data_IF_501069758372
#
_entry.id   IF_501069758372
#
_cell.length_a   1.000
_cell.length_b   1.000
_cell.length_c   1.000
_cell.angle_alpha   90.00
_cell.angle_beta   90.00
_cell.angle_gamma   90.00
#
_symmetry.space_group_name_H-M   'P 1'
#
loop_
_entity.id
_entity.type
_entity.pdbx_description
1 polymer ?
#
# COMPACT_ATOMS: atom_id res chain seq x y z
N UNK A 1 11.48 2.47 13.52
CA UNK A 1 11.86 1.25 14.22
C UNK A 1 14.15 0.93 14.05
N UNK A 2 14.52 0.74 15.18
CA UNK A 2 15.83 0.57 14.64
C UNK A 2 16.13 -0.72 13.54
N UNK A 3 16.93 -0.44 12.55
CA UNK A 3 16.77 -1.40 11.92
C UNK A 3 17.30 -2.50 12.01
N UNK A 4 18.48 -2.72 12.77
CA UNK A 4 18.31 -4.24 13.38
C UNK A 4 17.83 -4.69 13.54
N UNK A 5 16.49 -4.72 14.21
CA UNK A 5 15.33 -5.08 14.77
C UNK A 5 14.56 -5.45 13.49
N UNK A 6 14.22 -4.57 12.42
CA UNK A 6 14.06 -4.63 11.39
C UNK A 6 13.87 -6.06 10.54
N UNK A 7 15.22 -5.83 10.25
CA UNK A 7 15.96 -6.70 9.73
C UNK A 7 15.85 -8.47 10.42
N UNK A 8 15.35 -8.14 12.02
CA UNK A 8 15.45 -9.12 12.59
C UNK A 8 13.63 -9.82 12.53
N UNK A 9 12.70 -9.02 12.56
CA UNK A 9 11.32 -9.32 12.26
C UNK A 9 11.08 -9.91 10.92
N UNK A 10 11.65 -9.25 9.84
CA UNK A 10 11.41 -9.36 8.12
C UNK A 10 12.06 -11.05 8.21
N UNK A 11 12.99 -11.71 9.01
CA UNK A 11 13.50 -12.73 8.75
C UNK A 11 12.56 -13.51 9.87
N UNK A 12 12.04 -13.49 10.83
CA UNK A 12 10.84 -14.40 11.21
C UNK A 12 9.62 -14.48 9.84
N UNK A 13 9.14 -13.39 10.13
CA UNK A 13 7.85 -13.10 8.65
C UNK A 13 8.21 -14.04 7.80
N UNK A 14 9.75 -14.35 7.04
CA UNK A 14 9.70 -15.20 5.59
C UNK A 14 9.52 -16.30 5.95
N UNK A 15 10.78 -16.70 7.40
CA UNK A 15 11.03 -18.33 7.92
C UNK A 15 9.04 -18.91 7.82
N UNK A 16 8.51 -18.07 8.43
CA UNK A 16 6.76 -18.17 8.43
C UNK A 16 5.64 -18.30 7.66
N UNK A 17 6.26 -17.14 6.54
CA UNK A 17 5.47 -16.94 5.38
C UNK A 17 4.34 -16.10 5.95
N UNK A 18 4.91 -14.70 6.18
CA UNK A 18 3.82 -14.28 6.99
C UNK A 18 4.62 -12.44 6.12
N UNK A 19 3.18 -11.91 6.02
CA UNK A 19 3.77 -10.65 5.09
C UNK A 19 3.69 -9.42 6.42
N UNK A 20 4.84 -8.38 6.41
CA UNK A 20 4.34 -7.45 6.93
C UNK A 20 4.45 -6.21 6.27
N UNK A 21 3.34 -5.35 6.65
CA UNK A 21 3.27 -4.07 5.84
C UNK A 21 3.71 -3.36 7.11
N UNK A 22 4.59 -2.41 6.22
CA UNK A 22 5.32 -1.17 7.08
C UNK A 22 7.48 -2.19 7.82
N UNK A 23 8.03 -1.56 8.78
CA UNK A 23 7.60 -0.38 9.92
C UNK A 23 6.86 1.21 9.42
N UNK A 24 6.71 1.63 9.92
CA UNK A 24 6.72 3.70 9.38
C UNK A 24 5.72 3.43 8.58
N UNK A 25 4.42 3.05 8.61
CA UNK A 25 3.81 3.30 7.47
C UNK A 25 2.03 3.33 8.33
N UNK A 26 1.60 4.11 7.56
CA UNK A 26 0.01 4.40 7.84
C UNK A 26 -0.84 2.76 7.69
N UNK A 27 -0.54 2.09 7.28
CA UNK A 27 -0.69 0.78 6.74
C UNK A 27 -1.37 0.48 4.71
N UNK A 28 -2.75 0.51 4.96
CA UNK A 28 -3.21 0.33 3.43
C UNK A 28 -4.77 0.25 3.96
N UNK A 29 -5.44 -0.07 2.55
CA UNK A 29 -6.64 0.11 2.41
C UNK A 29 -7.63 -0.96 1.03
N UNK A 30 -8.41 -1.85 1.10
CA UNK A 30 -8.74 -2.72 0.04
C UNK A 30 -10.17 -2.06 0.26
N UNK A 31 -10.89 -2.03 -0.93
CA UNK A 31 -12.04 -0.52 -1.33
C UNK A 31 -13.19 -1.65 -0.93
N UNK A 32 -14.16 -1.18 -0.14
CA UNK A 32 -14.75 -1.76 0.20
C UNK A 32 -14.82 -3.13 0.96
N UNK A 33 -13.42 -3.10 1.56
CA UNK A 33 -13.54 -4.87 2.11
C UNK A 33 -12.91 -4.09 3.11
N UNK A 34 -11.33 -3.63 3.40
CA UNK A 34 -10.32 -3.41 4.57
C UNK A 34 -10.14 -2.78 4.36
N UNK A 35 -9.37 -1.64 5.83
CA UNK A 35 -8.62 -0.44 5.95
C UNK A 35 -7.72 -1.16 6.99
N UNK A 36 -6.61 -0.50 7.36
CA UNK A 36 -5.49 -0.82 8.22
C UNK A 36 -5.96 0.82 9.18
N UNK A 37 -6.43 0.50 10.00
CA UNK A 37 -5.89 1.41 10.99
C UNK A 37 -6.58 2.61 10.73
N UNK A 38 -5.68 3.85 10.67
CA UNK A 38 -6.44 5.26 10.32
C UNK A 38 -5.62 5.22 8.64
N UNK A 39 -5.51 4.33 8.03
CA UNK A 39 -5.64 4.93 6.47
C UNK A 39 -6.84 5.25 5.99
N UNK A 40 -6.65 6.24 5.29
CA UNK A 40 -8.08 7.18 4.48
C UNK A 40 -8.64 8.18 5.15
N UNK A 41 -7.81 8.22 6.36
CA UNK A 41 -8.76 9.23 7.13
C UNK A 41 -9.86 8.99 7.35
N UNK A 42 -11.13 10.21 7.83
CA UNK A 42 -12.24 10.61 7.86
C UNK A 42 -12.92 9.83 7.23
N UNK A 43 -14.55 9.99 7.39
CA UNK A 43 -15.63 8.89 6.56
C UNK A 43 -15.62 10.16 5.11
N UNK A 44 -15.45 11.38 5.49
CA UNK A 44 -15.53 12.19 4.56
C UNK A 44 -14.49 12.05 3.24
N UNK A 45 -13.27 11.74 3.88
CA UNK A 45 -12.18 11.52 2.95
C UNK A 45 -12.82 10.35 1.93
N UNK A 46 -12.95 9.20 2.58
CA UNK A 46 -13.52 7.71 1.90
C UNK A 46 -14.68 7.95 1.30
N UNK A 47 -15.75 8.79 1.46
CA UNK A 47 -16.92 9.03 0.51
C UNK A 47 -16.18 9.56 -1.21
N UNK A 48 -15.39 11.01 -0.50
CA UNK A 48 -14.74 11.53 -1.32
C UNK A 48 -13.91 10.78 -2.80
N UNK A 49 -13.38 9.89 -2.02
CA UNK A 49 -12.38 9.13 -2.66
C UNK A 49 -12.88 8.18 -3.19
N UNK A 50 -14.34 7.54 -3.34
CA UNK A 50 -14.83 6.81 -3.35
C UNK A 50 -14.52 5.21 -3.01
N UNK A 51 -13.44 5.29 -1.63
CA UNK A 51 -13.19 4.01 -0.81
C UNK A 51 -13.93 3.45 -0.02
N UNK A 52 -15.33 3.12 -0.18
CA UNK A 52 -16.55 2.45 -0.22
C UNK A 52 -16.77 1.33 -0.90
N UNK A 53 -16.25 1.17 -2.57
CA UNK A 53 -16.35 0.23 -2.95
C UNK A 53 -15.31 0.00 -3.98
N UNK A 54 -14.75 -1.28 -4.39
CA UNK A 54 -13.80 -1.73 -5.06
C UNK A 54 -13.93 -0.62 -6.81
N UNK A 55 -12.73 -0.35 -6.93
CA UNK A 55 -12.18 -0.21 -8.60
C UNK A 55 -11.51 -0.75 -9.14
N UNK A 56 -10.86 -0.65 -10.36
CA UNK A 56 -9.27 -1.60 -11.06
C UNK A 56 -8.14 -0.98 -10.82
N UNK A 57 -7.68 -0.04 -9.76
CA UNK A 57 -6.60 0.27 -9.61
C UNK A 57 -5.81 -0.41 -8.28
N UNK A 58 -5.10 -1.25 -8.79
CA UNK A 58 -3.80 -1.75 -7.74
C UNK A 58 -2.66 -0.26 -7.23
N UNK A 59 -2.50 0.17 -6.25
CA UNK A 59 -1.95 0.67 -6.01
C UNK A 59 -0.46 0.69 -4.68
N UNK A 60 0.51 1.28 -4.68
CA UNK A 60 1.73 1.00 -3.91
C UNK A 60 2.53 2.20 -3.99
N UNK A 61 2.73 2.50 -2.74
CA UNK A 61 3.96 3.24 -2.61
C UNK A 61 4.55 3.43 -1.12
N UNK A 62 5.88 3.94 -0.72
CA UNK A 62 6.53 4.35 0.18
C UNK A 62 5.88 4.79 1.21
N UNK A 63 5.14 5.94 0.68
CA UNK A 63 4.70 7.18 1.48
C UNK A 63 3.09 7.07 2.25
N UNK A 64 2.53 6.87 3.41
CA UNK A 64 1.24 6.95 4.13
C UNK A 64 0.60 7.99 3.81
N UNK A 65 1.60 9.41 3.62
CA UNK A 65 0.90 10.91 3.19
C UNK A 65 -0.03 10.87 1.96
N UNK A 66 1.27 10.73 1.27
CA UNK A 66 1.06 10.83 -0.43
C UNK A 66 -0.36 9.62 -1.00
N UNK A 67 -0.36 8.39 -0.18
CA UNK A 67 -1.42 7.28 -0.30
C UNK A 67 -2.50 8.08 -0.05
N UNK A 68 -2.97 8.53 0.61
CA UNK A 68 -3.77 9.56 0.63
C UNK A 68 -4.28 10.47 -0.73
N UNK A 69 -2.74 11.13 -1.01
CA UNK A 69 -3.32 11.52 -2.22
C UNK A 69 -3.68 10.81 -3.57
N UNK A 70 -2.69 10.19 -3.61
CA UNK A 70 -3.12 9.12 -4.50
C UNK A 70 -4.87 8.43 -4.54
N UNK A 71 -5.15 8.19 -3.83
CA UNK A 71 -6.15 7.45 -3.04
C UNK A 71 -7.10 8.44 -4.04
N UNK A 72 -6.83 9.82 -4.01
CA UNK A 72 -7.91 10.89 -4.39
C UNK A 72 -7.61 11.19 -5.74
N UNK A 73 -6.38 11.22 -6.72
CA UNK A 73 -6.41 12.03 -7.58
C UNK A 73 -6.45 10.71 -8.21
N UNK A 74 -6.48 9.14 -8.47
CA UNK A 74 -7.10 7.83 -8.91
C UNK A 74 -8.42 7.64 -8.91
N UNK A 75 -9.23 8.22 -7.75
CA UNK A 75 -10.33 8.18 -7.59
C UNK A 75 -11.24 9.55 -8.51
N UNK A 76 -10.62 9.91 -9.05
CA UNK A 76 -10.80 11.32 -9.82
C UNK A 76 -10.94 10.88 -11.00
N UNK A 77 -9.72 10.42 -11.45
CA UNK A 77 -9.12 9.98 -13.03
C UNK A 77 -9.51 8.59 -13.48
N UNK A 78 -10.02 7.50 -12.81
CA UNK A 78 -10.27 6.12 -12.94
C UNK A 78 -11.96 5.83 -12.35
N UNK A 79 -11.99 4.50 -12.45
CA UNK A 79 -13.16 4.01 -11.81
C UNK A 79 -12.58 3.80 -10.36
N UNK A 80 -11.44 3.94 -9.70
CA UNK A 80 -10.93 4.05 -8.57
C UNK A 80 -10.15 3.10 -7.63
N UNK A 81 -9.60 3.16 -6.53
CA UNK A 81 -8.54 2.11 -5.73
C UNK A 81 -9.70 0.76 -5.87
N UNK A 82 -8.85 -0.59 -6.23
CA UNK A 82 -9.02 -2.06 -6.03
C UNK A 82 -8.05 -2.02 -4.76
N UNK A 83 -7.07 -1.88 -4.62
CA UNK A 83 -6.15 -2.37 -3.14
C UNK A 83 -5.13 -1.34 -2.65
N UNK A 84 -5.00 -0.40 -1.85
CA UNK A 84 -3.94 0.54 -1.74
C UNK A 84 -2.92 0.03 -0.82
N UNK A 85 -1.19 0.31 -0.88
CA UNK A 85 -0.88 -0.30 0.10
C UNK A 85 0.40 0.95 0.05
N UNK A 86 0.83 1.37 1.50
CA UNK A 86 2.28 2.19 2.15
C UNK A 86 3.01 1.19 2.64
N UNK A 87 3.99 0.91 1.81
CA UNK A 87 4.54 -0.20 2.94
C UNK A 87 5.86 0.20 3.63
N UNK A 88 5.66 1.74 3.95
CA UNK A 88 6.53 2.58 4.97
C UNK A 88 7.80 2.93 4.43
N UNK A 89 8.23 3.73 5.00
CA UNK A 89 9.72 4.61 4.81
C UNK A 89 10.47 4.50 5.39
N UNK A 90 10.83 3.39 6.04
CA UNK A 90 12.16 2.72 7.09
C UNK A 90 12.92 2.18 5.56
N UNK A 91 14.16 1.83 5.96
CA UNK A 91 15.36 1.87 5.00
C UNK A 91 14.81 0.10 4.64
N UNK A 92 14.34 -1.01 5.41
CA UNK A 92 13.50 -2.07 5.38
C UNK A 92 12.40 -2.90 5.70
N UNK A 93 11.49 -2.17 4.75
CA UNK A 93 10.16 -2.41 4.80
C UNK A 93 10.20 -4.08 4.48
N UNK A 94 9.15 -4.17 5.61
CA UNK A 94 8.72 -5.70 5.80
C UNK A 94 8.37 -6.80 4.74
N UNK A 95 7.92 -5.71 3.38
CA UNK A 95 7.10 -6.54 1.98
C UNK A 95 7.56 -4.81 1.05
N UNK A 96 8.14 -5.19 0.09
CA UNK A 96 8.91 -4.56 -1.09
C UNK A 96 7.84 -3.88 -2.01
N UNK A 97 7.66 -2.93 -2.69
CA UNK A 97 7.04 -2.31 -3.80
C UNK A 97 7.01 -3.67 -4.73
N UNK A 98 7.90 -4.31 -5.21
CA UNK A 98 7.76 -5.27 -6.18
C UNK A 98 6.72 -6.45 -5.27
N UNK A 99 6.69 -7.07 -4.19
CA UNK A 99 6.00 -7.91 -3.15
C UNK A 99 4.59 -7.66 -3.82
N UNK A 100 3.98 -6.85 -3.85
CA UNK A 100 2.41 -5.74 -3.56
C UNK A 100 2.46 -5.67 -5.39
N UNK A 101 3.21 -5.12 -6.02
CA UNK A 101 2.48 -5.28 -7.51
C UNK A 101 2.87 -6.93 -8.59
N UNK A 102 3.27 -7.85 -7.79
CA UNK A 102 2.97 -9.04 -8.18
C UNK A 102 1.92 -9.84 -8.04
N UNK A 103 1.43 -9.27 -6.44
CA UNK A 103 0.27 -9.93 -6.24
C UNK A 103 -1.02 -9.03 -6.44
N UNK A 104 -0.82 -7.71 -7.48
CA UNK A 104 -1.77 -7.14 -7.76
C UNK A 104 -2.32 -7.32 -9.20
N UNK A 105 -1.01 -8.08 -10.22
CA UNK A 105 -0.91 -8.57 -11.50
C UNK A 105 -0.99 -9.57 -11.45
N UNK A 106 -1.21 -10.71 -10.66
CA UNK A 106 -1.99 -12.32 -10.22
C UNK A 106 -3.19 -11.60 -10.09
N UNK A 107 -3.90 -10.91 -9.50
CA UNK A 107 -5.55 -10.51 -9.49
C UNK A 107 -6.19 -10.10 -10.38
N UNK A 108 -7.23 -10.85 -11.04
CA UNK A 108 -7.43 -10.30 -12.26
C UNK A 108 -8.57 -9.48 -12.62
N UNK A 109 -8.93 -8.93 -11.33
CA UNK A 109 -9.43 -7.64 -11.00
C UNK A 109 -9.01 -6.50 -10.97
N UNK A 110 -7.28 -6.44 -10.79
CA UNK A 110 -6.83 -5.17 -10.90
C UNK A 110 -6.76 -4.94 -12.32
N UNK A 111 -6.74 -3.83 -13.25
CA UNK A 111 -6.39 -3.97 -14.57
C UNK A 111 -5.50 -2.36 -14.99
N UNK A 112 -4.81 -2.17 -13.81
CA UNK A 112 -3.75 -1.11 -13.96
C UNK A 112 -2.39 -1.24 -12.53
N UNK A 113 -1.70 -0.87 -12.90
CA UNK A 113 -1.12 -0.79 -11.44
C UNK A 113 -0.25 0.16 -11.54
N UNK A 114 -0.16 1.16 -10.05
CA UNK A 114 0.08 2.49 -10.26
C UNK A 114 1.55 2.20 -8.99
N UNK A 115 2.70 2.45 -8.76
CA UNK A 115 3.31 2.64 -7.99
C UNK A 115 4.43 3.80 -7.95
N UNK A 116 4.39 4.15 -6.63
CA UNK A 116 5.05 5.72 -6.17
C UNK A 116 6.06 5.51 -5.40
N UNK A 117 7.38 5.22 -6.20
CA UNK A 117 8.62 5.25 -6.10
C UNK A 117 9.11 5.95 -4.90
N UNK A 118 10.09 6.16 -4.39
CA UNK A 118 10.72 7.24 -3.93
C UNK A 118 12.25 7.41 -3.72
N UNK A 119 13.02 8.22 -3.93
CA UNK A 119 14.59 8.49 -4.42
C UNK A 119 15.43 7.72 -3.29
N UNK A 120 16.37 6.94 -3.77
CA UNK A 120 16.66 5.98 -2.69
C UNK A 120 16.35 4.39 -2.73
N UNK A 121 17.73 3.45 -2.87
CA UNK A 121 17.67 2.30 -3.70
C UNK A 121 17.87 1.68 -4.45
N UNK A 122 17.38 0.07 -4.82
CA UNK A 122 17.24 0.05 -6.29
C UNK A 122 15.55 -0.75 -6.46
N UNK A 123 14.73 -0.72 -5.95
CA UNK A 123 13.74 -1.36 -5.42
C UNK A 123 12.59 -1.07 -6.68
N UNK A 124 12.78 0.20 -7.28
CA UNK A 124 11.93 0.17 -8.79
C UNK A 124 12.34 -0.35 -9.98
#
# INVERSE_FOLDING_TARGET
MPERQTRHLIKIANERNKVIIGPATVGGIKAGAFKIGNTAGTIENIILSKLYRPGSVGFVSKSGGLSNEMNFMISQTTDGIYEGIAIGGDRYPGSQLIDHLLRYEANPNIKMLVALGEIGGKDE
#
